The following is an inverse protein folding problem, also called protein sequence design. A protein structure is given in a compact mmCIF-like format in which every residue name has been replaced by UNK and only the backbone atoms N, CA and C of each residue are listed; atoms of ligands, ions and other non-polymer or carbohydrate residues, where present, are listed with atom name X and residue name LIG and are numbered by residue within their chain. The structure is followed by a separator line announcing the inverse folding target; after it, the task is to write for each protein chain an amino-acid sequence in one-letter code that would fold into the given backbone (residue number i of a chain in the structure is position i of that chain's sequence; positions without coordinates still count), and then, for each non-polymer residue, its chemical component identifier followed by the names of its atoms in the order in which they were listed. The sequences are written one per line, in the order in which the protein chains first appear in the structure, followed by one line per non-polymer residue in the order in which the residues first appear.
data_IF_240945279416
#
_entry.id   IF_240945279416
#
_cell.length_a   1.000
_cell.length_b   1.000
_cell.length_c   1.000
_cell.angle_alpha   90.00
_cell.angle_beta   90.00
_cell.angle_gamma   90.00
#
_symmetry.space_group_name_H-M   'P 1'
#
loop_
_entity.id
_entity.type
_entity.pdbx_description
1 polymer ?
#
# COMPACT_ATOMS: atom_id res chain seq x y z
N UNK A 1 -5.24 10.00 4.17
CA UNK A 1 -4.70 9.03 4.83
C UNK A 1 -5.23 7.72 3.19
N UNK A 2 -6.41 7.64 2.98
CA UNK A 2 -6.87 6.66 1.94
C UNK A 2 -6.74 6.93 0.84
N UNK A 3 -7.21 8.33 0.05
CA UNK A 3 -6.39 9.21 -1.03
C UNK A 3 -4.85 8.59 -1.21
N UNK A 4 -4.16 9.03 0.04
CA UNK A 4 -2.84 8.74 -0.13
C UNK A 4 -2.35 7.40 -0.25
N UNK A 5 -3.10 6.57 0.34
CA UNK A 5 -2.61 5.37 -0.09
C UNK A 5 -3.45 4.88 -1.24
N UNK A 6 -4.43 4.84 -1.98
CA UNK A 6 -4.84 4.78 -3.45
C UNK A 6 -3.65 5.48 -4.61
N UNK A 7 -3.44 6.72 -4.65
CA UNK A 7 -2.68 7.19 -5.09
C UNK A 7 -1.04 6.76 -5.50
N UNK A 8 -0.80 6.11 -3.77
CA UNK A 8 0.52 5.59 -4.13
C UNK A 8 0.34 4.38 -4.74
N UNK A 9 -0.45 3.51 -4.29
CA UNK A 9 -0.98 1.75 -5.05
C UNK A 9 -0.68 1.78 -6.42
N UNK A 10 -2.04 2.71 -7.11
CA UNK A 10 -1.87 2.99 -8.16
C UNK A 10 -0.67 3.17 -9.41
N UNK A 11 0.15 3.96 -8.46
CA UNK A 11 1.77 4.55 -9.56
C UNK A 11 2.34 3.26 -9.15
N UNK A 12 2.68 2.71 -7.79
CA UNK A 12 3.56 2.56 -7.83
C UNK A 12 3.71 0.92 -7.76
N UNK A 13 2.50 0.34 -7.69
CA UNK A 13 2.24 -1.37 -7.29
C UNK A 13 3.09 -2.05 -9.24
N UNK A 14 2.74 -1.12 -10.15
CA UNK A 14 3.18 -1.98 -11.14
C UNK A 14 4.66 -1.75 -11.52
N UNK A 15 5.14 -0.62 -10.66
CA UNK A 15 6.37 -1.08 -10.26
C UNK A 15 7.23 -2.12 -9.91
N UNK A 16 6.49 -2.58 -8.30
CA UNK A 16 6.68 -3.84 -7.42
C UNK A 16 6.66 -4.84 -8.19
N UNK A 17 5.54 -5.16 -8.28
CA UNK A 17 5.48 -6.40 -9.38
C UNK A 17 5.88 -6.41 -10.49
N UNK A 18 6.51 -5.70 -11.14
CA UNK A 18 7.04 -5.66 -12.71
C UNK A 18 8.36 -5.77 -11.94
N UNK A 19 9.30 -5.32 -11.22
CA UNK A 19 10.56 -5.79 -10.74
C UNK A 19 10.65 -7.03 -9.83
N UNK A 20 9.99 -7.69 -9.50
CA UNK A 20 9.62 -8.90 -8.70
C UNK A 20 8.87 -10.15 -9.44
N UNK A 21 9.43 -9.75 -10.93
CA UNK A 21 8.57 -10.17 -11.76
C UNK A 21 7.36 -11.39 -12.08
N UNK A 22 6.56 -10.62 -11.52
CA UNK A 22 4.80 -11.28 -10.84
C UNK A 22 4.45 -11.93 -12.55
N UNK A 23 4.36 -12.97 -12.39
CA UNK A 23 3.07 -13.75 -13.46
C UNK A 23 1.65 -13.47 -13.20
N UNK A 24 1.11 -12.12 -14.08
CA UNK A 24 -0.05 -12.05 -13.03
C UNK A 24 -1.78 -13.58 -13.71
N UNK A 25 -0.80 -13.84 -14.66
CA UNK A 25 -1.67 -15.49 -15.11
C UNK A 25 -1.45 -16.26 -13.87
N UNK A 26 -0.23 -16.77 -13.67
CA UNK A 26 -0.48 -18.02 -12.63
C UNK A 26 0.30 -17.16 -11.21
N UNK A 27 -0.28 -16.54 -10.69
CA UNK A 27 0.19 -16.22 -9.27
C UNK A 27 0.32 -16.88 -8.26
N UNK A 28 1.89 -16.99 -7.72
CA UNK A 28 2.66 -17.92 -6.70
C UNK A 28 1.99 -17.23 -5.63
N UNK A 29 2.46 -18.23 -4.17
CA UNK A 29 2.24 -17.46 -2.93
C UNK A 29 4.08 -17.03 -2.88
N UNK A 30 4.99 -17.58 -3.56
CA UNK A 30 6.40 -16.49 -3.17
C UNK A 30 6.70 -15.69 -3.81
N UNK A 31 5.34 -14.65 -4.89
CA UNK A 31 4.87 -13.50 -4.78
C UNK A 31 5.18 -12.36 -4.03
N UNK A 32 3.95 -13.10 -3.07
CA UNK A 32 3.91 -12.41 -1.79
C UNK A 32 4.97 -11.85 -0.92
N UNK A 33 5.77 -13.01 -0.61
CA UNK A 33 7.17 -12.95 -0.14
C UNK A 33 7.82 -11.74 -0.78
N UNK A 34 7.95 -12.18 -1.78
CA UNK A 34 8.92 -11.09 -2.89
C UNK A 34 8.70 -9.51 -2.84
N UNK A 35 7.35 -9.25 -3.08
CA UNK A 35 6.43 -8.25 -3.11
C UNK A 35 6.85 -7.35 -1.43
N UNK A 36 6.28 -7.82 -0.45
CA UNK A 36 6.54 -7.57 0.84
C UNK A 36 8.16 -7.18 1.50
N UNK A 37 9.23 -8.14 0.90
CA UNK A 37 10.55 -7.45 0.67
C UNK A 37 10.73 -6.37 0.28
N UNK A 38 10.38 -6.31 -1.20
CA UNK A 38 10.44 -5.18 -1.72
C UNK A 38 9.96 -4.18 -1.24
N UNK A 39 8.99 -4.23 -1.03
CA UNK A 39 8.37 -2.62 -0.45
C UNK A 39 8.96 -2.18 0.91
N UNK A 40 9.37 -3.39 1.70
CA UNK A 40 9.99 -2.83 3.40
C UNK A 40 11.11 -2.62 2.54
N UNK A 41 12.09 -2.64 2.14
CA UNK A 41 13.13 -2.15 1.35
C UNK A 41 13.43 -0.82 1.08
N UNK A 42 12.10 -0.41 0.15
CA UNK A 42 11.64 0.52 -0.16
C UNK A 42 11.14 1.54 0.89
N UNK A 43 10.60 1.40 1.65
CA UNK A 43 10.22 2.48 2.77
C UNK A 43 11.27 2.50 3.56
N UNK A 44 12.52 1.33 3.99
CA UNK A 44 13.22 1.61 5.03
C UNK A 44 14.17 2.91 4.14
N UNK A 45 14.43 2.72 3.03
CA UNK A 45 15.37 3.49 1.80
C UNK A 45 14.92 5.06 2.04
N UNK A 46 13.57 5.36 1.64
CA UNK A 46 12.72 6.53 2.08
C UNK A 46 12.80 7.09 3.03
N UNK A 47 12.60 6.65 4.56
CA UNK A 47 12.64 6.90 5.43
C UNK A 47 14.00 7.18 5.93
N UNK A 48 15.18 6.94 5.48
CA UNK A 48 16.38 7.23 5.57
C UNK A 48 16.27 8.81 4.75
N UNK A 49 15.81 8.45 3.37
CA UNK A 49 16.28 9.59 2.63
C UNK A 49 15.50 11.33 3.10
N UNK A 50 14.52 10.66 3.74
CA UNK A 50 13.48 12.19 3.93
C UNK A 50 13.15 12.12 5.56
N UNK A 51 13.37 10.97 6.07
CA UNK A 51 13.33 11.56 7.90
C UNK A 51 14.78 11.39 8.49
N UNK A 52 15.68 11.07 7.73
CA UNK A 52 16.94 10.68 8.29
C UNK A 52 17.00 9.92 9.96
N UNK A 53 16.13 8.74 9.36
CA UNK A 53 15.97 7.96 10.56
C UNK A 53 15.66 6.22 9.62
N UNK A 54 16.24 5.11 10.43
CA UNK A 54 16.30 3.75 10.36
C UNK A 54 14.96 3.61 10.63
N UNK A 55 14.48 2.17 10.03
CA UNK A 55 12.90 1.22 10.66
C UNK A 55 13.28 1.19 12.11
N UNK A 56 14.05 0.87 13.25
CA UNK A 56 14.62 0.62 14.27
C UNK A 56 13.86 1.86 14.91
N UNK A 57 14.02 3.14 14.55
CA UNK A 57 13.94 4.60 14.80
C UNK A 57 12.88 5.19 14.89
N UNK A 58 11.84 4.79 14.03
CA UNK A 58 10.31 5.12 13.50
C UNK A 58 9.33 4.29 14.45
N UNK A 59 8.62 5.11 15.10
CA UNK A 59 7.76 4.16 15.70
C UNK A 59 6.33 3.77 14.66
N UNK A 60 6.24 2.96 14.18
CA UNK A 60 5.12 3.03 12.97
C UNK A 60 4.02 2.54 13.67
N UNK A 61 3.96 1.82 15.10
CA UNK A 61 2.72 1.81 15.27
C UNK A 61 2.06 2.98 16.42
N UNK A 62 3.20 4.58 17.04
CA UNK A 62 2.37 5.72 16.79
C UNK A 62 1.95 6.11 15.63
N UNK A 63 2.16 5.85 14.71
CA UNK A 63 1.02 6.59 13.65
C UNK A 63 -0.16 6.31 13.46
N UNK A 64 -0.32 5.50 14.23
CA UNK A 64 -2.08 4.72 14.62
C UNK A 64 -2.44 4.68 15.59
N UNK A 65 -2.31 6.30 15.84
CA UNK A 65 -2.65 6.65 17.39
C UNK A 65 -3.91 7.32 17.45
N UNK A 66 -5.27 6.38 17.62
CA UNK A 66 -6.50 7.21 18.06
C UNK A 66 -6.55 6.76 19.51
N UNK A 67 -7.15 7.84 19.91
CA UNK A 67 -8.45 8.02 20.83
C UNK A 67 -9.61 6.59 21.09
N UNK A 68 -9.74 6.83 22.32
CA UNK A 68 -11.37 5.53 22.13
C UNK A 68 -12.59 6.25 20.94
N UNK A 69 -12.96 7.77 21.16
CA UNK A 69 -13.89 8.49 20.25
C UNK A 69 -12.80 8.48 18.92
N UNK A 70 -12.31 8.13 18.62
CA UNK A 70 -12.12 8.37 17.50
C UNK A 70 -11.79 6.65 16.47
N UNK A 71 -11.56 6.44 17.23
CA UNK A 71 -11.65 4.52 16.97
C UNK A 71 -13.09 4.09 16.75
N UNK A 72 -13.85 4.60 17.73
CA UNK A 72 -15.47 4.36 17.83
C UNK A 72 -15.97 4.95 16.46
N UNK A 73 -15.43 6.10 15.97
CA UNK A 73 -16.29 7.02 14.92
C UNK A 73 -15.43 6.28 13.98
N UNK A 74 -13.93 6.38 13.31
CA UNK A 74 -13.34 5.68 12.08
C UNK A 74 -13.96 3.82 11.56
N UNK A 75 -14.34 3.50 13.36
CA UNK A 75 -14.36 2.05 12.47
C UNK A 75 -16.28 2.07 12.30
N UNK A 76 -17.03 2.97 12.86
CA UNK A 76 -18.45 3.43 12.28
C UNK A 76 -17.99 3.55 10.44
N UNK A 77 -17.52 4.96 10.59
CA UNK A 77 -17.29 5.24 8.68
C UNK A 77 -16.47 4.04 8.14
N UNK A 78 -15.85 3.70 8.76
CA UNK A 78 -15.23 2.36 7.40
C UNK A 78 -16.13 1.64 7.67
N UNK A 79 -16.47 1.13 8.57
CA UNK A 79 -18.09 0.22 8.27
C UNK A 79 -18.42 0.53 7.50
N UNK A 80 -19.75 1.40 7.43
CA UNK A 80 -20.53 1.87 6.38
C UNK A 80 -20.15 2.02 4.88
N UNK A 81 -19.09 2.84 4.63
CA UNK A 81 -18.02 2.95 3.77
C UNK A 81 -18.09 1.29 2.67
N UNK A 82 -17.39 0.17 3.86
CA UNK A 82 -16.64 -0.75 2.84
C UNK A 82 -18.39 -1.55 2.50
N UNK A 83 -19.05 -1.98 3.76
CA UNK A 83 -20.62 -2.20 3.17
C UNK A 83 -21.51 -1.57 2.20
N UNK A 84 -20.98 -0.30 1.76
CA UNK A 84 -21.98 0.10 0.61
C UNK A 84 -21.38 0.51 -0.90
N UNK A 85 -19.81 0.16 -0.63
CA UNK A 85 -19.24 0.38 -1.63
C UNK A 85 -19.31 -1.08 -2.04
N UNK A 86 -19.21 -2.53 -1.48
CA UNK A 86 -19.71 -3.67 -1.58
C UNK A 86 -21.08 -4.43 -1.72
N UNK A 87 -21.88 -3.18 -1.67
CA UNK A 87 -22.89 -4.15 -0.84
C UNK A 87 -23.90 -5.26 -2.49
N UNK A 88 -23.39 -4.82 -3.76
CA UNK A 88 -23.75 -6.33 -4.68
C UNK A 88 -23.07 -7.68 -3.96
N UNK A 89 -22.05 -7.63 -3.10
CA UNK A 89 -21.06 -9.09 -3.20
C UNK A 89 -21.61 -9.20 -2.03
N UNK A 90 -22.30 -8.03 -0.58
CA UNK A 90 -22.34 -8.73 0.98
C UNK A 90 -23.98 -9.00 0.66
N UNK A 91 -24.77 -8.52 -0.29
CA UNK A 91 -26.24 -9.39 -0.30
C UNK A 91 -25.84 -10.55 -0.96
N UNK A 92 -25.19 -10.75 -1.55
CA UNK A 92 -25.47 -12.24 -2.20
C UNK A 92 -24.78 -13.31 -0.89
N UNK A 93 -23.45 -12.91 -0.04
CA UNK A 93 -23.14 -13.82 0.58
C UNK A 93 -23.66 -13.46 2.20
N UNK A 94 -24.37 -12.24 2.37
CA UNK A 94 -25.10 -12.14 3.58
C UNK A 94 -23.32 -11.60 4.78
N UNK A 95 -22.59 -11.15 4.05
CA UNK A 95 -21.28 -10.56 4.32
C UNK A 95 -21.78 -9.28 4.76
N UNK A 96 -21.63 -9.17 6.40
CA UNK A 96 -21.04 -7.45 6.69
C UNK A 96 -20.16 -7.01 7.56
N UNK A 97 -19.49 -5.82 7.38
CA UNK A 97 -18.11 -5.58 7.97
C UNK A 97 -18.89 -4.90 8.97
N UNK A 98 -18.53 -5.20 10.47
CA UNK A 98 -19.14 -4.64 11.61
C UNK A 98 -18.16 -3.96 12.34
N UNK A 99 -18.42 -2.58 12.60
CA UNK A 99 -17.50 -1.59 14.16
C UNK A 99 -16.89 -2.45 13.95
N UNK A 100 -16.93 -3.25 14.70
CA UNK A 100 -16.15 -4.11 15.55
C UNK A 100 -14.81 -4.89 15.19
N UNK A 101 -15.11 -5.40 13.87
CA UNK A 101 -14.28 -5.83 12.96
C UNK A 101 -13.27 -4.84 12.77
N UNK A 102 -13.57 -4.07 12.54
CA UNK A 102 -12.71 -2.40 12.02
C UNK A 102 -11.89 -2.52 13.28
N UNK A 103 -12.41 -2.13 14.40
CA UNK A 103 -12.02 -1.79 15.45
C UNK A 103 -10.83 -2.85 15.92
N UNK A 104 -11.19 -3.61 15.69
CA UNK A 104 -10.41 -5.47 16.26
C UNK A 104 -9.36 -5.37 14.65
N UNK A 105 -9.44 -5.27 13.44
CA UNK A 105 -7.84 -4.79 12.78
C UNK A 105 -7.58 -3.64 13.17
N UNK A 106 -7.77 -2.41 13.24
CA UNK A 106 -6.79 -1.36 13.75
C UNK A 106 -6.19 -2.14 15.05
N UNK A 107 -6.50 -2.54 16.35
CA UNK A 107 -5.55 -3.41 16.95
C UNK A 107 -4.91 -3.86 16.69
N UNK A 108 -5.34 -4.97 15.82
CA UNK A 108 -4.16 -6.34 14.87
C UNK A 108 -3.14 -5.55 14.14
N UNK A 109 -3.35 -4.62 13.49
CA UNK A 109 -2.67 -3.75 12.56
C UNK A 109 -0.79 -2.62 13.59
N UNK A 110 -1.61 -2.30 14.82
CA UNK A 110 -0.82 -1.79 15.58
C UNK A 110 -0.65 -2.71 16.29
N UNK A 111 -0.49 -3.65 16.43
CA UNK A 111 0.36 -5.18 17.43
C UNK A 111 1.30 -5.82 16.37
N UNK A 112 0.90 -5.87 14.89
CA UNK A 112 1.51 -6.11 14.29
C UNK A 112 2.83 -5.20 13.44
N UNK A 113 2.83 -3.85 13.81
CA UNK A 113 3.86 -3.11 13.63
C UNK A 113 4.67 -3.00 15.17
N UNK A 114 4.43 -3.44 15.91
CA UNK A 114 5.46 -3.79 17.06
C UNK A 114 6.23 -5.03 17.08
N UNK A 115 5.40 -5.64 16.66
CA UNK A 115 5.86 -7.48 16.39
C UNK A 115 6.98 -7.73 15.16
N UNK A 116 6.82 -7.41 14.12
CA UNK A 116 7.57 -7.40 13.22
C UNK A 116 8.85 -6.43 12.67
N UNK A 117 8.90 -5.69 13.84
CA UNK A 117 9.83 -4.88 14.38
C UNK A 117 11.55 -5.74 14.39
N UNK A 118 12.61 -6.07 13.32
CA UNK A 118 13.03 -6.43 13.76
C UNK A 118 14.66 -6.08 13.22
N UNK A 119 15.26 -4.58 13.96
CA UNK A 119 16.60 -4.12 13.49
C UNK A 119 17.43 -4.73 13.28
N UNK A 120 17.84 -6.12 14.02
CA UNK A 120 19.18 -6.54 13.61
C UNK A 120 18.72 -7.86 12.67
N UNK A 121 17.92 -8.17 12.36
CA UNK A 121 17.32 -9.14 11.57
C UNK A 121 17.56 -10.57 12.05
N UNK A 122 17.50 -10.61 12.99
CA UNK A 122 18.12 -11.80 13.90
C UNK A 122 16.87 -12.40 13.82
N UNK A 123 15.17 -12.01 14.60
CA UNK A 123 14.16 -13.04 14.54
C UNK A 123 14.13 -13.13 12.90
N UNK A 124 14.51 -12.66 11.47
CA UNK A 124 14.14 -12.45 10.04
C UNK A 124 15.43 -13.92 9.74
N UNK A 125 16.51 -13.62 9.97
CA UNK A 125 17.19 -15.13 9.75
C UNK A 125 16.42 -16.52 10.76
N UNK A 126 16.28 -16.31 11.77
CA UNK A 126 15.92 -17.95 12.39
C UNK A 126 14.64 -17.46 11.94
N UNK A 127 13.69 -16.95 11.43
CA UNK A 127 11.92 -17.24 10.75
C UNK A 127 12.25 -17.80 9.43
N UNK A 128 13.48 -17.06 8.53
CA UNK A 128 14.18 -17.51 7.05
C UNK A 128 14.57 -19.01 7.32
N UNK A 129 15.33 -19.68 8.10
CA UNK A 129 15.90 -20.63 8.56
C UNK A 129 14.92 -21.50 8.74
N UNK A 130 14.09 -21.66 9.48
CA UNK A 130 12.94 -22.28 9.66
C UNK A 130 11.80 -22.72 9.05
N UNK A 131 11.31 -21.47 8.15
CA UNK A 131 10.58 -21.52 6.65
C UNK A 131 11.46 -22.33 5.96
N UNK A 132 12.71 -22.10 5.47
CA UNK A 132 13.47 -23.14 4.21
C UNK A 132 12.92 -24.45 4.75
N UNK A 133 13.15 -25.13 6.12
CA UNK A 133 12.83 -26.72 5.58
C UNK A 133 11.65 -26.85 5.30
N UNK A 134 10.42 -26.43 5.61
CA UNK A 134 9.15 -26.37 5.40
C UNK A 134 8.33 -26.03 3.78
N UNK A 135 8.83 -24.73 3.81
CA UNK A 135 8.60 -23.70 2.95
C UNK A 135 10.16 -23.10 1.58
N UNK A 136 8.96 -23.38 0.40
CA UNK A 136 10.18 -22.96 -1.07
C UNK A 136 10.06 -21.76 -0.89
N UNK A 137 9.58 -20.60 -0.48
CA UNK A 137 9.82 -19.49 -0.12
C UNK A 137 9.91 -18.85 1.13
N UNK A 138 9.71 -17.86 1.49
CA UNK A 138 9.82 -16.79 2.37
C UNK A 138 8.41 -16.28 2.96
N UNK A 139 7.65 -16.57 4.25
CA UNK A 139 6.12 -16.14 4.12
C UNK A 139 6.56 -14.94 5.19
N UNK A 140 6.89 -15.47 6.37
CA UNK A 140 6.70 -14.69 7.28
C UNK A 140 8.08 -13.67 7.79
N UNK A 141 8.82 -14.55 7.55
CA UNK A 141 10.16 -13.72 7.18
C UNK A 141 10.37 -11.99 6.51
N UNK A 142 9.52 -12.69 5.00
CA UNK A 142 10.04 -11.37 4.47
C UNK A 142 8.97 -10.26 5.02
N UNK A 143 7.95 -10.47 5.86
CA UNK A 143 7.25 -8.91 6.46
C UNK A 143 8.13 -8.74 7.71
N UNK A 144 9.42 -8.86 7.73
CA UNK A 144 9.21 -8.64 9.02
C UNK A 144 10.31 -7.05 8.36
N UNK A 145 10.20 -6.33 9.26
CA UNK A 145 11.36 -4.56 9.14
C UNK A 145 12.31 -4.48 9.95
N UNK A 146 13.19 -4.25 8.77
CA UNK A 146 14.68 -4.42 9.14
C UNK A 146 14.90 -3.22 9.06
N UNK A 147 16.51 -2.95 9.51
CA UNK A 147 17.56 -1.61 9.03
C UNK A 147 18.27 -1.91 7.92
N UNK A 148 18.47 -3.04 7.68
CA UNK A 148 19.32 -3.58 6.32
C UNK A 148 18.76 -3.61 4.92
N UNK A 149 19.29 -3.31 4.24
CA UNK A 149 18.64 -2.82 3.06
C UNK A 149 19.53 -3.86 2.09
N UNK A 150 19.73 -4.77 1.10
CA UNK A 150 20.61 -5.77 1.01
C UNK A 150 20.85 -5.05 -0.78
N UNK A 151 19.98 -4.49 -1.54
CA UNK A 151 20.90 -3.90 -2.76
C UNK A 151 19.90 -2.37 -2.98
N UNK A 152 19.87 -1.66 -2.70
CA UNK A 152 19.27 -0.19 -2.39
C UNK A 152 19.47 -0.06 -4.03
N UNK A 153 19.85 -0.30 -4.66
CA UNK A 153 20.18 0.02 -6.40
C UNK A 153 18.92 -0.50 -7.19
N UNK A 154 19.35 -1.89 -7.00
CA UNK A 154 18.20 -2.55 -7.12
C UNK A 154 16.78 -2.32 -6.55
N UNK A 155 16.60 -1.96 -5.69
CA UNK A 155 15.31 -1.96 -4.95
C UNK A 155 14.88 -0.59 -5.43
N UNK A 156 15.20 0.45 -5.94
CA UNK A 156 14.96 2.20 -6.27
C UNK A 156 15.27 1.93 -7.48
N UNK A 157 15.80 1.01 -8.76
CA UNK A 157 15.71 1.19 -9.93
C UNK A 157 16.32 2.71 -9.84
N UNK A 158 17.71 2.68 -9.82
CA UNK A 158 18.79 3.92 -9.74
C UNK A 158 19.17 3.64 -11.20
N UNK A 159 19.29 2.21 -11.22
CA UNK A 159 19.99 1.99 -12.83
C UNK A 159 19.31 2.48 -14.12
N UNK A 160 17.99 2.55 -13.86
CA UNK A 160 17.11 2.90 -14.82
C UNK A 160 16.93 1.58 -15.81
N UNK A 161 16.70 0.55 -15.73
CA UNK A 161 16.45 -0.77 -15.87
C UNK A 161 15.33 -0.88 -16.40
N UNK A 162 14.85 -1.57 -17.32
CA UNK A 162 13.20 -1.70 -17.74
C UNK A 162 12.47 -3.03 -17.04
N UNK A 163 11.68 -2.38 -16.94
CA UNK A 163 11.01 -3.51 -16.29
C UNK A 163 8.88 -2.97 -17.18
N UNK A 164 8.27 -4.17 -16.98
CA UNK A 164 7.31 -4.43 -17.51
C UNK A 164 5.81 -4.45 -16.47
N UNK A 165 4.71 -3.91 -16.46
CA UNK A 165 3.75 -4.03 -16.28
C UNK A 165 3.43 -5.32 -16.28
N UNK A 166 3.22 -6.50 -15.42
CA UNK A 166 2.43 -7.66 -16.03
C UNK A 166 1.21 -7.87 -15.87
N UNK A 167 0.86 -7.33 -16.04
CA UNK A 167 -0.95 -7.39 -16.53
C UNK A 167 -0.97 -6.69 -18.33
N UNK A 168 -0.23 -5.66 -18.41
CA UNK A 168 0.01 -5.47 -19.74
C UNK A 168 1.76 -5.01 -20.34
N UNK A 169 2.39 -6.34 -20.75
CA UNK A 169 3.61 -6.55 -21.16
C UNK A 169 3.92 -5.42 -22.03
N UNK A 170 3.47 -4.64 -22.74
CA UNK A 170 3.17 -3.75 -23.81
C UNK A 170 3.54 -2.28 -22.87
N UNK A 171 3.42 -2.20 -22.03
CA UNK A 171 3.58 -1.16 -21.29
C UNK A 171 5.09 -1.10 -20.57
N UNK A 172 6.30 -0.59 -20.90
CA UNK A 172 7.50 -0.92 -20.54
C UNK A 172 7.98 0.84 -19.78
N UNK A 173 8.69 0.09 -19.12
CA UNK A 173 9.15 1.63 -18.25
C UNK A 173 10.71 1.40 -18.12
N UNK A 174 11.21 2.57 -17.90
CA UNK A 174 12.65 2.48 -16.87
C UNK A 174 12.63 3.39 -15.82
N UNK A 175 11.33 4.10 -15.60
CA UNK A 175 11.24 4.78 -14.07
C UNK A 175 11.77 4.25 -12.67
N UNK A 176 12.64 4.93 -12.41
CA UNK A 176 13.22 4.42 -10.65
C UNK A 176 11.95 4.93 -9.66
N UNK A 177 12.02 4.20 -8.48
CA UNK A 177 11.30 4.73 -7.42
C UNK A 177 11.12 6.08 -7.21
N UNK A 178 12.07 6.49 -7.07
CA UNK A 178 12.46 8.05 -6.68
C UNK A 178 11.52 8.52 -7.75
N UNK A 179 11.54 8.34 -8.51
CA UNK A 179 10.70 9.15 -10.09
C UNK A 179 9.21 8.91 -9.78
N UNK A 180 8.57 7.64 -9.33
CA UNK A 180 7.50 7.03 -9.19
C UNK A 180 7.06 7.86 -8.00
N UNK A 181 7.70 7.99 -7.18
CA UNK A 181 7.24 8.22 -5.77
C UNK A 181 7.17 10.28 -5.69
N UNK A 182 7.90 10.70 -6.74
CA UNK A 182 7.84 12.13 -7.17
C UNK A 182 6.28 12.68 -7.89
N UNK A 183 6.33 12.07 -8.57
CA UNK A 183 4.96 11.49 -9.14
C UNK A 183 3.34 11.69 -8.17
N UNK A 184 3.75 10.96 -6.80
CA UNK A 184 2.66 10.23 -6.06
C UNK A 184 2.47 11.72 -5.18
N UNK A 185 3.84 11.91 -5.02
CA UNK A 185 3.37 13.53 -4.46
C UNK A 185 3.30 14.47 -5.28
N UNK A 186 2.75 14.54 -6.57
CA UNK A 186 2.64 15.48 -7.34
C UNK A 186 1.11 15.57 -7.26
N UNK A 187 0.57 14.39 -7.74
CA UNK A 187 -0.88 14.17 -7.95
C UNK A 187 -1.19 14.10 -6.33
N UNK A 188 -0.72 14.18 -5.58
CA UNK A 188 -1.22 13.88 -4.28
C UNK A 188 -1.32 15.59 -3.49
N UNK A 189 -0.54 16.22 -4.09
CA UNK A 189 -0.43 17.81 -3.70
C UNK A 189 -1.42 18.62 -4.45
N UNK A 190 -1.77 17.73 -5.76
CA UNK A 190 -3.20 18.56 -6.34
C UNK A 190 -4.06 17.98 -6.01
N UNK A 191 -4.99 17.27 -5.53
CA UNK A 191 -5.77 16.13 -4.91
C UNK A 191 -5.99 16.91 -3.58
N UNK A 192 -5.12 16.90 -3.04
CA UNK A 192 -5.19 17.89 -1.54
C UNK A 192 -5.61 19.47 -1.96
N UNK A 193 -4.94 19.83 -2.73
CA UNK A 193 -5.62 21.25 -2.84
C UNK A 193 -6.86 21.54 -2.97
N UNK A 194 -7.50 20.50 -4.13
CA UNK A 194 -9.02 20.57 -4.42
C UNK A 194 -9.79 20.34 -3.21
N UNK A 195 -9.60 19.29 -2.56
CA UNK A 195 -10.25 19.19 -1.11
C UNK A 195 -10.40 20.35 -0.59
N UNK A 196 -9.05 20.68 -0.35
CA UNK A 196 -8.57 21.92 0.83
C UNK A 196 -9.89 23.21 0.07
N UNK A 197 -9.76 23.54 -1.29
CA UNK A 197 -10.54 24.54 -1.58
C UNK A 197 -11.88 24.21 -1.23
N UNK A 198 -12.16 23.15 -1.55
CA UNK A 198 -13.72 22.26 -1.59
C UNK A 198 -14.29 22.92 0.01
N UNK A 199 -13.36 22.54 0.66
CA UNK A 199 -13.68 22.56 2.23
C UNK A 199 -13.55 23.82 2.84
N UNK A 200 -12.96 24.90 1.98
CA UNK A 200 -13.28 26.46 2.10
C UNK A 200 -14.99 26.71 1.44
N UNK A 201 -15.50 26.45 0.70
CA UNK A 201 -16.81 26.62 0.09
C UNK A 201 -17.70 26.63 0.92
N UNK A 202 -18.33 27.76 1.41
CA UNK A 202 -19.74 27.52 1.79
C UNK A 202 -20.74 26.68 1.02
N UNK A 203 -20.75 26.19 -0.02
CA UNK A 203 -21.74 25.65 -0.66
C UNK A 203 -21.64 24.20 -1.40
N UNK A 204 -21.26 23.30 -0.72
CA UNK A 204 -20.53 22.35 -1.20
C UNK A 204 -21.24 21.36 -2.04
N UNK A 205 -20.82 21.17 -3.27
CA UNK A 205 -22.28 20.37 -4.27
C UNK A 205 -21.85 19.38 -4.87
N UNK A 206 -22.72 18.35 -4.83
CA UNK A 206 -21.88 17.03 -5.52
C UNK A 206 -20.85 17.08 -6.56
N UNK A 207 -21.30 17.73 -7.44
CA UNK A 207 -20.22 18.51 -8.81
C UNK A 207 -19.05 18.48 -8.69
N UNK A 208 -18.82 19.40 -7.14
CA UNK A 208 -17.26 19.72 -6.67
C UNK A 208 -16.89 18.32 -6.75
N UNK A 209 -17.01 17.50 -6.24
CA UNK A 209 -16.34 16.27 -5.99
C UNK A 209 -16.00 15.24 -7.51
N UNK A 210 -16.86 15.58 -8.34
CA UNK A 210 -16.66 14.82 -9.94
C UNK A 210 -15.36 15.27 -10.36
N UNK A 211 -14.89 16.86 -10.25
CA UNK A 211 -13.36 17.21 -10.45
C UNK A 211 -12.46 16.43 -9.50
N UNK A 212 -12.96 15.88 -8.33
CA UNK A 212 -11.70 15.39 -7.97
C UNK A 212 -11.64 14.22 -7.86
N UNK A 213 -12.75 13.04 -8.16
CA UNK A 213 -13.08 11.99 -8.91
C UNK A 213 -12.01 11.67 -10.29
N UNK A 214 -12.48 12.69 -11.18
CA UNK A 214 -11.39 12.51 -12.59
C UNK A 214 -10.41 12.88 -12.43
N UNK A 215 -9.75 13.97 -11.52
CA UNK A 215 -8.44 13.99 -11.18
C UNK A 215 -7.81 13.05 -10.75
N UNK A 216 -8.21 12.28 -9.33
CA UNK A 216 -8.37 10.87 -9.04
C UNK A 216 -8.00 9.66 -10.22
N UNK A 217 -8.90 9.81 -10.89
CA UNK A 217 -8.70 8.73 -11.98
C UNK A 217 -9.62 7.58 -11.13
N UNK A 218 -10.17 6.23 -11.80
CA UNK A 218 -10.36 5.02 -11.42
C UNK A 218 -9.65 3.85 -11.93
N UNK A 219 -8.38 3.60 -10.87
CA UNK A 219 -7.54 2.66 -11.60
C UNK A 219 -7.36 1.84 -10.64
N UNK A 220 -6.95 0.54 -11.06
CA UNK A 220 -6.65 -0.79 -10.12
C UNK A 220 -5.42 -0.67 -9.30
N UNK A 221 -5.56 -0.67 -7.42
CA UNK A 221 -4.45 -0.71 -6.48
C UNK A 221 -3.39 -1.56 -7.42
N UNK A 222 -3.62 -2.35 -7.97
CA UNK A 222 -2.57 -3.62 -8.59
C UNK A 222 -1.52 -3.14 -9.73
N UNK A 223 -2.54 -2.96 -10.96
CA UNK A 223 -2.19 -2.72 -12.35
C UNK A 223 -1.60 -1.86 -12.79
N UNK A 224 -2.28 -0.60 -11.76
CA UNK A 224 -2.28 0.78 -12.56
C UNK A 224 -3.09 0.95 -13.50
N UNK A 225 -3.41 0.27 -14.24
CA UNK A 225 -4.49 0.37 -15.10
C UNK A 225 -5.74 0.82 -15.36
N UNK A 226 -6.58 1.47 -15.82
CA UNK A 226 -8.16 1.87 -15.77
C UNK A 226 -8.91 0.69 -15.56
N UNK A 227 -9.57 0.56 -14.13
CA UNK A 227 -10.88 0.17 -14.19
C UNK A 227 -11.85 0.46 -14.86
N UNK A 228 -12.07 -0.14 -16.06
CA UNK A 228 -13.51 -0.05 -16.99
C UNK A 228 -14.80 -0.36 -16.12
N UNK A 229 -15.60 0.85 -16.26
CA UNK A 229 -16.62 0.42 -15.52
C UNK A 229 -17.65 -0.36 -16.58
N UNK A 230 -17.55 -1.63 -16.68
CA UNK A 230 -18.07 -2.91 -17.43
C UNK A 230 -18.72 -3.13 -16.53
N UNK A 231 -20.57 -2.53 -16.87
CA UNK A 231 -21.53 -2.89 -16.32
C UNK A 231 -21.55 -4.11 -16.46
N UNK A 232 -21.90 -5.41 -15.31
CA UNK A 232 -21.74 -6.71 -15.11
C UNK A 232 -22.81 -7.11 -14.39
#
# INVERSE_FOLDING_TARGET
GFISHYIGDSICHPYVYGRIHYDAEHPTAACHGLHAKLENDIDALLLMKYKKKKPSQFNQAATICLNGMETQFISRFLSSCLNDAFYPLSSKNHYQVSPGMIHRSILALRLGCRTLSDPNSQKKNWIEYVESLFLRNPLASSKMVTDVVEDPVWSLNLRHETWCNPWDKSIASQTSFPDLFRQCLAKHATIYYMINTLMEENNIRPASFDRILDELGNYSYHSGLPCNDEED
#
